data_IF_054884582446
#
_entry.id   IF_054884582446
#
_cell.length_a   1.000
_cell.length_b   1.000
_cell.length_c   1.000
_cell.angle_alpha   90.00
_cell.angle_beta   90.00
_cell.angle_gamma   90.00
#
_symmetry.space_group_name_H-M   'P 1'
#
loop_
_entity.id
_entity.type
_entity.pdbx_description
1 polymer ?
#
# COMPACT_ATOMS: atom_id res chain seq x y z
N UNK A 1 -12.66 -8.65 12.76
CA UNK A 1 -11.98 -7.94 13.99
C UNK A 1 -13.48 -8.57 14.85
N UNK A 2 -14.39 -7.69 15.09
CA UNK A 2 -15.57 -8.30 15.73
C UNK A 2 -15.96 -9.78 16.19
N UNK A 3 -16.21 -10.30 14.62
CA UNK A 3 -16.47 -11.98 15.16
C UNK A 3 -15.53 -12.68 15.67
N UNK A 4 -13.94 -12.40 15.87
CA UNK A 4 -13.50 -13.38 16.11
C UNK A 4 -13.55 -13.38 17.49
N UNK A 5 -14.37 -12.52 18.21
CA UNK A 5 -14.48 -13.03 19.99
C UNK A 5 -16.32 -13.93 19.60
N UNK A 6 -16.83 -13.32 18.41
CA UNK A 6 -18.30 -14.20 18.99
C UNK A 6 -18.06 -15.84 18.57
N UNK A 7 -17.79 -15.97 16.93
CA UNK A 7 -17.59 -17.18 16.02
C UNK A 7 -16.13 -17.21 15.95
N UNK A 8 -15.29 -18.43 17.07
CA UNK A 8 -13.64 -18.03 16.62
C UNK A 8 -13.39 -19.04 15.80
N UNK A 9 -14.09 -20.00 15.21
CA UNK A 9 -14.13 -21.31 14.22
C UNK A 9 -14.11 -20.39 12.44
N UNK A 10 -14.66 -18.68 12.58
CA UNK A 10 -14.39 -18.24 11.97
C UNK A 10 -12.68 -17.65 11.03
N UNK A 11 -12.03 -17.70 11.91
CA UNK A 11 -10.44 -16.74 12.36
C UNK A 11 -10.12 -18.20 10.50
N UNK A 12 -9.69 -19.24 10.99
CA UNK A 12 -8.83 -20.62 10.21
C UNK A 12 -9.48 -20.27 9.32
N UNK A 13 -11.20 -20.74 8.99
CA UNK A 13 -11.40 -20.17 7.22
C UNK A 13 -11.08 -19.16 6.94
N UNK A 14 -10.80 -18.35 7.39
CA UNK A 14 -10.81 -16.46 6.83
C UNK A 14 -9.19 -16.46 6.79
N UNK A 15 -8.49 -17.35 7.46
CA UNK A 15 -7.04 -17.24 7.65
C UNK A 15 -6.66 -18.21 5.81
N UNK A 16 -7.18 -19.30 6.29
CA UNK A 16 -6.99 -19.67 4.76
C UNK A 16 -7.46 -18.97 3.39
N UNK A 17 -8.15 -18.48 3.28
CA UNK A 17 -8.80 -17.65 2.47
C UNK A 17 -7.83 -16.44 2.47
N UNK A 18 -6.94 -16.00 3.06
CA UNK A 18 -6.20 -14.83 2.78
C UNK A 18 -4.75 -15.91 2.37
N UNK A 19 -4.09 -16.48 3.21
CA UNK A 19 -3.49 -17.73 2.28
C UNK A 19 -3.28 -17.82 1.07
N UNK A 20 -4.77 -18.63 0.38
CA UNK A 20 -4.83 -18.57 -0.86
C UNK A 20 -4.52 -17.57 -1.90
N UNK A 21 -5.63 -16.39 -1.21
CA UNK A 21 -5.58 -15.31 -1.89
C UNK A 21 -3.88 -14.28 -2.25
N UNK A 22 -3.15 -14.50 -1.10
CA UNK A 22 -1.80 -14.25 -0.97
C UNK A 22 -0.88 -14.84 -2.19
N UNK A 23 -1.05 -16.23 -1.96
CA UNK A 23 -0.26 -17.17 -3.26
C UNK A 23 -0.61 -16.32 -4.82
N UNK A 24 -2.24 -16.61 -5.12
CA UNK A 24 -2.69 -15.96 -6.56
C UNK A 24 -2.42 -14.37 -6.26
N UNK A 25 -2.11 -13.67 -6.12
CA UNK A 25 -1.90 -12.60 -5.97
C UNK A 25 -0.59 -11.90 -6.17
N UNK A 26 0.23 -12.38 -5.29
CA UNK A 26 1.65 -12.41 -5.73
C UNK A 26 2.25 -13.21 -6.90
N UNK A 27 1.40 -14.34 -7.76
CA UNK A 27 1.67 -14.82 -9.03
C UNK A 27 0.91 -13.78 -10.18
N UNK A 28 -0.26 -12.92 -9.83
CA UNK A 28 -0.64 -11.93 -10.44
C UNK A 28 -0.07 -10.96 -10.87
N UNK A 29 0.73 -10.16 -9.81
CA UNK A 29 1.58 -9.50 -9.82
C UNK A 29 2.79 -9.88 -10.89
N UNK A 30 3.26 -10.49 -10.54
CA UNK A 30 4.76 -11.53 -11.70
C UNK A 30 3.88 -10.81 -12.91
N UNK A 31 2.84 -11.90 -13.01
CA UNK A 31 3.13 -12.80 -13.87
C UNK A 31 1.83 -11.42 -15.11
N UNK A 32 1.35 -10.90 -14.55
CA UNK A 32 0.30 -10.24 -15.28
C UNK A 32 -0.35 -8.81 -14.95
N UNK A 33 -0.35 -8.14 -13.79
CA UNK A 33 -0.22 -6.97 -13.49
C UNK A 33 0.72 -5.85 -13.82
N UNK A 34 0.74 -4.79 -14.59
CA UNK A 34 1.83 -3.91 -14.75
C UNK A 34 1.56 -2.49 -13.81
N UNK A 35 2.14 -2.30 -13.25
CA UNK A 35 2.60 -1.09 -12.26
C UNK A 35 2.74 0.04 -12.81
N UNK A 36 1.52 0.47 -13.40
CA UNK A 36 1.59 2.01 -13.77
C UNK A 36 1.90 3.12 -12.82
N UNK A 37 1.76 3.22 -11.82
CA UNK A 37 1.74 4.42 -11.10
C UNK A 37 2.65 3.63 -9.15
N UNK A 38 3.76 4.06 -9.14
CA UNK A 38 4.57 3.75 -7.74
C UNK A 38 3.97 5.20 -7.35
N UNK A 39 3.53 4.55 -6.10
CA UNK A 39 2.70 5.65 -4.95
C UNK A 39 4.01 5.34 -3.73
N UNK A 40 5.09 4.53 -3.73
CA UNK A 40 5.54 4.14 -2.60
C UNK A 40 5.36 4.00 -1.39
N UNK A 41 3.95 2.93 -1.20
CA UNK A 41 3.51 2.82 -0.04
C UNK A 41 2.62 4.35 1.06
N UNK A 42 2.29 5.17 0.13
CA UNK A 42 1.60 6.29 0.52
C UNK A 42 -0.26 5.92 1.10
N UNK A 43 -0.30 4.55 0.57
CA UNK A 43 -1.85 4.55 1.29
C UNK A 43 -1.88 3.41 3.08
N UNK A 44 -0.42 3.18 2.91
CA UNK A 44 0.00 2.84 4.30
C UNK A 44 -1.01 3.18 5.03
N UNK A 45 -0.73 4.74 5.57
CA UNK A 45 -1.32 5.35 6.95
C UNK A 45 -2.42 5.11 7.30
N UNK A 46 -3.39 4.99 5.68
CA UNK A 46 -5.18 4.94 5.74
C UNK A 46 -5.59 3.81 6.11
N UNK A 47 -4.79 2.56 5.41
CA UNK A 47 -5.14 0.73 5.83
C UNK A 47 -4.48 0.70 7.32
N UNK A 48 -3.75 1.45 7.88
CA UNK A 48 -3.43 1.18 9.32
C UNK A 48 -4.11 2.22 10.62
N UNK A 49 -4.51 2.91 9.60
CA UNK A 49 -5.91 3.78 10.22
C UNK A 49 -7.23 3.28 10.52
N UNK A 50 -7.74 2.42 9.13
CA UNK A 50 -8.86 1.51 9.04
C UNK A 50 -8.95 0.32 10.31
N UNK A 51 -7.69 -0.46 10.34
CA UNK A 51 -7.66 -1.39 11.28
C UNK A 51 -7.48 -0.65 12.77
N UNK A 52 -6.96 0.09 12.73
CA UNK A 52 -7.15 0.42 14.55
C UNK A 52 -8.81 1.21 14.69
N UNK A 53 -9.63 1.43 13.73
CA UNK A 53 -10.54 1.33 13.48
C UNK A 53 -11.48 0.16 14.11
N UNK A 54 -10.99 -0.69 13.44
CA UNK A 54 -11.71 -2.03 13.20
C UNK A 54 -11.71 -2.71 14.96
N UNK A 55 -10.79 -2.23 14.88
CA UNK A 55 -9.92 -3.28 16.80
C UNK A 55 -10.69 -2.47 17.71
N UNK A 56 -10.92 -0.76 17.40
CA UNK A 56 -11.88 -0.32 18.70
C UNK A 56 -13.04 -0.58 18.23
N UNK A 57 -13.76 -1.20 17.23
CA UNK A 57 -14.99 -1.43 16.74
C UNK A 57 -15.44 -2.56 17.65
N UNK A 58 -14.22 -3.36 17.64
CA UNK A 58 -14.59 -4.96 18.25
C UNK A 58 -14.18 -4.86 19.80
N UNK A 59 -13.64 -3.63 19.93
CA UNK A 59 -13.79 -4.20 21.65
C UNK A 59 -15.12 -3.05 22.56
N UNK A 60 -15.31 -2.06 21.54
CA UNK A 60 -16.78 -1.76 21.91
C UNK A 60 -18.10 -2.86 22.09
N UNK A 61 -18.20 -3.98 21.20
CA UNK A 61 -19.03 -4.84 20.80
C UNK A 61 -18.48 -5.85 22.01
N UNK A 62 -17.36 -6.31 22.53
CA UNK A 62 -16.96 -6.69 23.57
C UNK A 62 -17.52 -6.52 24.50
N UNK A 63 -17.69 -5.26 25.08
CA UNK A 63 -17.96 -4.20 26.32
C UNK A 63 -19.02 -4.57 26.34
N UNK A 64 -19.79 -4.08 25.03
CA UNK A 64 -21.12 -5.04 24.85
C UNK A 64 -21.66 -6.13 24.94
N UNK A 65 -21.40 -6.84 24.88
CA UNK A 65 -21.59 -8.40 24.98
C UNK A 65 -21.36 -8.56 26.13
N UNK A 66 -20.12 -8.73 27.37
CA UNK A 66 -19.84 -9.12 28.42
C UNK A 66 -20.22 -8.42 29.34
N UNK A 67 -20.51 -6.84 29.12
CA UNK A 67 -22.36 -6.52 29.87
C UNK A 67 -23.67 -6.98 29.85
N UNK A 68 -24.08 -7.69 28.56
CA UNK A 68 -25.25 -8.75 28.73
C UNK A 68 -24.97 -10.02 29.16
N UNK A 69 -24.08 -10.28 29.43
CA UNK A 69 -23.04 -11.62 29.86
C UNK A 69 -23.44 -11.52 31.26
N UNK A 70 -23.24 -10.40 32.02
CA UNK A 70 -23.62 -10.40 33.71
C UNK A 70 -22.39 -10.66 34.26
N UNK A 71 -21.22 -10.89 33.42
CA UNK A 71 -19.84 -10.59 34.16
C UNK A 71 -18.54 -9.58 33.74
N UNK A 72 -18.92 -8.51 34.81
CA UNK A 72 -19.21 -7.61 35.08
C UNK A 72 -17.31 -6.96 35.25
N UNK A 73 -16.80 -8.11 35.85
CA UNK A 73 -15.25 -7.92 35.82
C UNK A 73 -14.63 -7.84 34.83
N UNK A 74 -14.83 -8.46 33.57
CA UNK A 74 -14.18 -8.81 32.05
C UNK A 74 -15.15 -7.41 31.58
N UNK A 75 -15.81 -7.09 31.72
CA UNK A 75 -16.44 -5.44 31.20
C UNK A 75 -15.57 -4.47 31.20
N UNK A 76 -15.12 -4.80 32.59
CA UNK A 76 -14.01 -3.17 33.49
C UNK A 76 -12.37 -3.24 33.09
N UNK A 77 -12.44 -4.71 32.59
CA UNK A 77 -10.85 -4.89 32.73
C UNK A 77 -10.55 -4.64 30.91
N UNK A 78 -12.09 -4.25 30.31
CA UNK A 78 -11.83 -4.00 28.68
C UNK A 78 -11.68 -2.39 28.13
N UNK A 79 -11.61 -1.74 29.41
CA UNK A 79 -11.90 -0.42 29.53
C UNK A 79 -10.52 0.43 29.18
N UNK A 80 -9.52 -0.20 30.00
CA UNK A 80 -7.77 0.34 29.86
C UNK A 80 -7.45 -0.29 28.55
N UNK A 81 -7.99 -1.72 28.14
CA UNK A 81 -7.41 -1.88 26.75
C UNK A 81 -7.85 -0.89 25.96
N UNK A 82 -8.94 -0.51 25.38
CA UNK A 82 -9.69 0.82 25.01
C UNK A 82 -8.64 1.74 24.94
N UNK A 83 -8.45 2.34 26.09
CA UNK A 83 -7.20 3.43 26.36
C UNK A 83 -6.11 3.38 25.48
N UNK A 84 -5.34 2.47 26.08
CA UNK A 84 -4.02 2.37 25.32
C UNK A 84 -4.19 2.15 23.58
N UNK A 85 -5.35 1.30 23.56
CA UNK A 85 -5.28 1.04 21.95
C UNK A 85 -5.44 2.38 21.52
N UNK A 86 -6.30 3.44 21.81
CA UNK A 86 -6.21 4.60 21.45
C UNK A 86 -4.81 5.73 21.53
N UNK A 87 -4.03 5.22 22.74
CA UNK A 87 -3.20 6.06 23.02
C UNK A 87 -2.01 5.84 21.53
N UNK A 88 -1.99 4.25 21.48
CA UNK A 88 -1.23 3.55 20.89
C UNK A 88 -1.06 4.16 19.69
N UNK A 89 -2.75 4.55 18.91
CA UNK A 89 -2.84 4.82 17.64
C UNK A 89 -1.79 6.35 17.56
N UNK A 90 -2.51 7.30 18.73
CA UNK A 90 -2.12 8.60 18.30
C UNK A 90 -0.49 8.58 18.34
N UNK A 91 0.25 7.62 18.93
CA UNK A 91 1.76 7.96 19.22
C UNK A 91 2.41 7.65 17.92
N UNK A 92 1.46 6.24 17.36
CA UNK A 92 2.20 5.73 16.15
C UNK A 92 1.45 7.05 14.62
N UNK A 93 1.06 7.43 14.80
CA UNK A 93 0.14 8.71 14.19
C UNK A 93 1.82 9.73 14.33
N UNK A 94 1.79 10.44 15.62
CA UNK A 94 2.82 11.33 15.94
C UNK A 94 4.04 10.66 15.53
N UNK A 95 4.25 9.34 15.61
CA UNK A 95 5.65 8.73 15.35
C UNK A 95 6.34 8.63 13.71
N UNK A 96 5.20 7.74 12.78
CA UNK A 96 5.39 7.50 11.78
C UNK A 96 4.81 8.29 10.59
N UNK A 97 3.94 8.61 10.76
CA UNK A 97 2.88 9.36 9.51
C UNK A 97 3.63 10.36 9.25
N UNK A 98 4.75 11.24 9.82
CA UNK A 98 6.11 12.19 9.06
C UNK A 98 6.62 11.44 7.88
N UNK A 99 7.04 10.21 7.98
CA UNK A 99 7.94 9.31 7.57
C UNK A 99 6.86 9.22 5.98
N UNK A 100 5.92 8.70 6.07
CA UNK A 100 4.90 8.72 4.78
C UNK A 100 4.52 9.98 4.07
N UNK A 101 4.83 11.08 4.89
CA UNK A 101 4.44 12.55 4.33
C UNK A 101 5.47 13.40 3.37
N UNK A 102 6.59 12.91 4.07
CA UNK A 102 8.13 14.01 3.70
C UNK A 102 8.92 13.03 3.13
N UNK A 103 9.86 13.21 2.23
CA UNK A 103 11.19 12.42 2.25
C UNK A 103 12.09 12.81 3.00
N UNK A 104 12.76 12.26 3.65
CA UNK A 104 14.40 12.86 4.17
C UNK A 104 15.09 13.62 3.33
N UNK A 105 15.36 14.42 3.86
CA UNK A 105 16.96 15.88 3.34
C UNK A 105 17.83 14.75 3.02
N UNK A 106 18.19 14.03 3.73
CA UNK A 106 19.64 13.08 3.63
C UNK A 106 19.65 11.93 3.16
N UNK A 107 17.98 11.80 2.95
CA UNK A 107 17.96 10.17 1.83
C UNK A 107 18.36 11.07 0.20
N UNK A 108 17.33 12.32 0.33
CA UNK A 108 17.73 13.07 -0.68
C UNK A 108 19.23 13.59 -1.33
N UNK A 109 20.26 13.56 0.03
CA UNK A 109 21.33 14.27 -0.35
C UNK A 109 22.36 12.75 -0.77
N UNK A 110 21.83 11.44 -0.13
CA UNK A 110 22.95 10.28 -0.30
C UNK A 110 22.38 9.55 -1.96
N UNK A 111 20.82 10.15 -2.06
CA UNK A 111 20.64 9.64 -3.43
C UNK A 111 21.39 10.21 -4.58
N UNK A 112 21.81 11.82 -4.52
CA UNK A 112 21.99 12.68 -5.46
C UNK A 112 23.82 12.18 -5.44
N UNK A 113 24.60 12.16 -4.05
CA UNK A 113 25.64 11.54 -3.98
C UNK A 113 25.92 10.22 -5.13
N UNK A 114 24.76 9.44 -4.75
CA UNK A 114 25.29 8.43 -5.40
C UNK A 114 24.99 8.21 -7.08
N UNK A 115 24.15 9.50 -7.18
CA UNK A 115 23.96 9.12 -9.27
C UNK A 115 25.05 10.23 -9.54
N UNK A 116 25.81 11.14 -9.05
CA UNK A 116 26.62 11.28 -9.45
C UNK A 116 27.86 10.51 -9.61
N UNK A 117 28.19 9.53 -8.49
CA UNK A 117 29.08 8.19 -8.51
C UNK A 117 29.10 7.34 -9.49
N UNK A 118 27.90 7.09 -9.82
CA UNK A 118 27.10 6.07 -10.92
C UNK A 118 27.67 7.08 -12.46
N UNK A 119 27.62 8.03 -12.43
CA UNK A 119 27.06 9.24 -13.76
C UNK A 119 26.09 8.93 -14.36
N UNK A 120 25.16 9.05 -13.51
CA UNK A 120 23.53 9.15 -14.38
C UNK A 120 23.35 10.82 -14.03
N UNK A 121 23.78 11.26 -13.30
CA UNK A 121 23.31 12.41 -13.09
C UNK A 121 22.73 13.20 -14.36
N UNK A 122 23.47 13.31 -15.43
CA UNK A 122 23.36 13.89 -16.26
C UNK A 122 22.01 13.44 -17.40
N UNK A 123 22.16 12.00 -17.03
CA UNK A 123 21.38 11.59 -18.00
C UNK A 123 19.05 11.78 -17.18
N UNK A 124 19.51 11.63 -15.84
CA UNK A 124 18.33 11.63 -15.47
C UNK A 124 18.25 13.22 -15.18
N UNK A 125 19.17 14.67 -15.37
CA UNK A 125 18.46 15.96 -15.41
C UNK A 125 17.69 16.06 -16.84
N UNK A 126 18.62 15.48 -18.14
CA UNK A 126 17.94 15.53 -19.29
C UNK A 126 16.10 14.47 -19.56
N UNK A 127 16.71 13.85 -18.89
CA UNK A 127 15.49 12.80 -18.87
C UNK A 127 13.80 13.83 -17.81
N UNK A 128 14.69 14.31 -17.17
CA UNK A 128 13.41 15.25 -16.49
C UNK A 128 12.91 16.86 -16.97
N UNK A 129 13.82 17.20 -17.69
CA UNK A 129 13.64 18.37 -18.75
C UNK A 129 12.49 17.60 -19.36
N UNK A 130 12.52 16.68 -20.05
CA UNK A 130 11.49 16.43 -20.99
C UNK A 130 10.34 15.06 -20.71
N UNK A 131 10.06 14.93 -19.19
CA UNK A 131 9.21 13.85 -18.34
C UNK A 131 8.32 15.14 -18.68
N UNK A 132 7.34 16.15 -18.30
CA UNK A 132 6.51 16.40 -18.27
C UNK A 132 5.85 16.95 -19.42
N UNK A 133 6.30 16.85 -20.37
CA UNK A 133 5.77 17.91 -21.74
C UNK A 133 4.72 16.48 -22.20
N UNK A 134 3.95 17.33 -22.46
CA UNK A 134 2.47 17.03 -22.79
C UNK A 134 2.48 15.76 -24.08
N UNK A 135 1.58 14.42 -24.25
CA UNK A 135 2.11 13.73 -25.45
C UNK A 135 1.97 14.38 -27.02
N UNK A 136 1.32 15.26 -26.85
CA UNK A 136 1.06 15.79 -28.03
C UNK A 136 2.72 16.91 -28.65
N UNK A 137 2.85 17.31 -27.72
CA UNK A 137 4.33 18.09 -27.49
C UNK A 137 5.50 17.26 -27.79
N UNK A 138 5.60 16.07 -27.75
CA UNK A 138 6.77 15.10 -27.33
C UNK A 138 7.13 15.43 -29.58
N UNK A 139 8.16 15.47 -29.82
CA UNK A 139 9.13 15.34 -30.94
C UNK A 139 9.13 13.75 -31.28
N UNK A 140 8.65 13.47 -32.79
CA UNK A 140 8.42 12.24 -33.03
C UNK A 140 9.48 11.35 -33.25
N UNK A 141 10.23 11.63 -32.74
CA UNK A 141 12.00 10.91 -32.83
C UNK A 141 12.53 10.04 -32.03
N UNK A 142 11.37 8.89 -31.85
CA UNK A 142 11.94 7.52 -31.07
C UNK A 142 11.28 6.45 -31.46
N UNK A 143 11.11 6.29 -32.49
CA UNK A 143 10.41 4.86 -33.28
C UNK A 143 11.32 4.44 -33.50
N UNK A 144 12.48 3.39 -33.47
CA UNK A 144 12.46 2.65 -34.83
C UNK A 144 11.19 1.96 -34.96
N UNK A 145 10.06 2.54 -35.87
CA UNK A 145 9.49 1.50 -36.49
C UNK A 145 10.12 0.64 -37.75
N UNK A 146 10.65 -0.32 -37.02
CA UNK A 146 9.93 -2.05 -37.44
C UNK A 146 8.49 -1.86 -37.81
N UNK A 147 8.31 -1.56 -38.77
CA UNK A 147 6.83 -1.44 -39.36
C UNK A 147 6.58 -3.20 -40.00
N UNK A 148 6.30 -4.55 -38.97
CA UNK A 148 6.34 -5.98 -39.03
C UNK A 148 4.31 -5.29 -39.80
N UNK A 149 3.99 -4.79 -40.41
CA UNK A 149 2.43 -4.49 -41.03
C UNK A 149 2.49 -3.99 -42.16
N UNK A 150 3.46 -4.24 -42.76
CA UNK A 150 3.33 -4.13 -44.50
C UNK A 150 3.45 -5.64 -45.37
N UNK A 151 4.09 -7.08 -44.14
CA UNK A 151 4.23 -7.97 -44.60
C UNK A 151 2.88 -8.98 -44.46
N UNK A 152 2.06 -8.48 -44.36
CA UNK A 152 -0.01 -9.50 -44.54
C UNK A 152 -0.58 -9.13 -44.85
N UNK A 153 -0.41 -7.83 -45.90
CA UNK A 153 -1.22 -7.30 -46.57
C UNK A 153 -1.00 -7.40 -48.37
N UNK A 154 0.09 -8.83 -48.65
CA UNK A 154 -0.05 -9.15 -50.13
C UNK A 154 0.31 -10.77 -50.23
N UNK A 155 -0.56 -11.64 -49.49
CA UNK A 155 -1.17 -12.83 -49.12
C UNK A 155 -2.65 -12.82 -49.93
N UNK A 156 -3.45 -12.10 -50.24
CA UNK A 156 -4.53 -12.26 -51.18
C UNK A 156 -4.77 -11.96 -52.99
N UNK A 157 -4.19 -12.43 -54.24
CA UNK A 157 -4.37 -12.48 -54.92
C UNK A 157 -3.64 -14.47 -55.63
#
# INVERSE_FOLDING_TARGET
MVYAVVAPLLLPLLVGYFCLGYIVYVNQIEDVYETVYETCGRYWPYINHYIFIAIILMQITMIGLFGLKSKPATSIATVPLLLMTITFNEYCKIRFLPTFSHYSIKDAFDHDELDQKTGEFEINYEHARNAYLQPSLRRANSMPSQSSLTQALVSSV
#
